data_IF_966547367868
#
_entry.id   IF_966547367868
#
_cell.length_a   1.000
_cell.length_b   1.000
_cell.length_c   1.000
_cell.angle_alpha   90.00
_cell.angle_beta   90.00
_cell.angle_gamma   90.00
#
_symmetry.space_group_name_H-M   'P 1'
#
loop_
_entity.id
_entity.type
_entity.pdbx_description
1 polymer ?
#
# COMPACT_ATOMS: atom_id res chain seq x y z
N UNK A 1 15.66 -7.86 8.99
CA UNK A 1 14.04 -7.99 8.72
C UNK A 1 13.84 -6.31 8.98
N UNK A 2 13.25 -5.72 8.32
CA UNK A 2 12.25 -3.91 8.83
C UNK A 2 11.40 -4.68 9.51
N UNK A 3 11.27 -2.97 10.45
CA UNK A 3 10.69 -2.77 11.47
C UNK A 3 9.59 -1.95 11.25
N UNK A 4 8.47 -2.49 11.81
CA UNK A 4 6.75 -2.13 11.58
C UNK A 4 7.04 -0.64 11.79
N UNK A 5 6.65 -0.19 10.56
CA UNK A 5 6.74 1.30 10.74
C UNK A 5 7.80 2.07 10.21
N UNK A 6 8.60 1.16 9.79
CA UNK A 6 9.81 1.58 9.09
C UNK A 6 9.50 2.33 7.53
N UNK A 7 9.85 3.44 7.42
CA UNK A 7 9.91 4.24 6.33
C UNK A 7 10.74 4.05 5.22
N UNK A 8 10.51 3.99 4.32
CA UNK A 8 11.46 3.72 3.13
C UNK A 8 11.04 4.35 1.67
N UNK A 9 12.03 4.92 0.73
CA UNK A 9 11.82 5.57 -0.37
C UNK A 9 11.77 4.41 -1.37
N UNK A 10 10.56 4.51 -2.45
CA UNK A 10 10.48 3.43 -3.32
C UNK A 10 11.81 2.51 -3.90
N UNK A 11 12.97 3.16 -4.19
CA UNK A 11 14.07 2.87 -4.55
C UNK A 11 14.89 1.65 -3.49
N UNK A 12 14.49 2.11 -2.27
CA UNK A 12 15.61 1.19 -1.25
C UNK A 12 13.95 -0.16 -1.23
N UNK A 13 13.21 -0.19 -1.69
CA UNK A 13 12.38 -1.62 -1.23
C UNK A 13 12.38 -2.29 -3.02
N UNK A 14 12.47 -1.77 -3.89
CA UNK A 14 12.76 -2.38 -5.55
C UNK A 14 11.81 -1.75 -5.95
N UNK A 15 11.30 -0.68 -5.97
CA UNK A 15 10.18 -0.22 -6.46
C UNK A 15 10.26 1.61 -7.35
N UNK A 16 9.48 1.81 -8.10
CA UNK A 16 10.17 2.51 -9.49
C UNK A 16 9.38 3.48 -9.08
N UNK A 17 10.12 5.12 -8.93
CA UNK A 17 9.27 6.10 -8.44
C UNK A 17 9.81 7.00 -7.28
N UNK A 18 8.89 7.77 -6.85
CA UNK A 18 9.57 8.90 -5.53
C UNK A 18 8.71 8.72 -4.32
N UNK A 19 7.56 7.83 -4.38
CA UNK A 19 6.67 7.42 -3.23
C UNK A 19 7.54 7.02 -1.97
N UNK A 20 6.96 7.12 -0.66
CA UNK A 20 7.67 6.80 0.50
C UNK A 20 7.04 5.53 0.22
N UNK A 21 7.44 4.11 1.07
CA UNK A 21 6.82 2.78 1.51
C UNK A 21 6.75 2.92 3.05
N UNK A 22 6.35 2.33 3.86
CA UNK A 22 5.70 2.13 5.31
C UNK A 22 6.04 0.30 5.58
N UNK A 23 6.68 0.01 6.10
CA UNK A 23 6.11 -1.70 6.51
C UNK A 23 5.68 -1.45 7.48
N UNK A 24 4.36 -1.63 7.01
CA UNK A 24 2.98 -2.06 8.39
C UNK A 24 2.33 -3.78 8.07
N UNK A 25 1.90 -3.81 9.15
CA UNK A 25 1.07 -5.41 9.30
C UNK A 25 -0.30 -5.57 8.71
N UNK A 26 -0.23 -6.13 7.97
CA UNK A 26 -1.97 -6.02 7.19
C UNK A 26 -2.84 -6.53 8.50
N UNK A 27 -4.35 -6.04 9.31
CA UNK A 27 -5.25 -6.20 9.98
C UNK A 27 -6.01 -7.27 9.51
N UNK A 28 -5.57 -7.88 8.12
CA UNK A 28 -6.87 -8.80 7.44
C UNK A 28 -6.13 -10.33 7.75
N UNK A 29 -4.89 -9.83 6.63
CA UNK A 29 -4.17 -11.13 6.67
C UNK A 29 -2.66 -11.64 7.67
N UNK A 30 -2.77 -10.59 8.65
CA UNK A 30 -1.34 -10.31 9.40
C UNK A 30 -0.06 -10.65 9.05
N UNK A 31 -0.02 -10.42 7.66
CA UNK A 31 1.34 -10.35 7.02
C UNK A 31 1.86 -8.94 6.90
N UNK A 32 3.44 -9.04 7.05
CA UNK A 32 3.95 -7.73 6.98
C UNK A 32 4.05 -7.24 5.53
N UNK A 33 4.55 -6.21 5.32
CA UNK A 33 4.44 -5.89 3.99
C UNK A 33 4.81 -4.25 3.62
N UNK A 34 5.35 -4.13 2.89
CA UNK A 34 5.81 -2.42 2.32
C UNK A 34 4.57 -1.95 1.38
N UNK A 35 3.35 -0.92 2.03
CA UNK A 35 2.39 -0.08 1.00
C UNK A 35 3.05 0.96 1.45
N UNK A 36 2.16 1.56 0.16
CA UNK A 36 2.58 3.31 0.37
C UNK A 36 2.50 4.06 1.52
N UNK A 37 2.70 4.93 1.68
CA UNK A 37 2.91 6.07 2.62
C UNK A 37 3.11 7.37 2.08
N UNK A 38 1.87 7.88 2.92
CA UNK A 38 1.67 9.54 2.78
C UNK A 38 1.62 10.49 3.81
N UNK A 39 2.70 11.54 3.80
CA UNK A 39 2.60 11.76 4.91
C UNK A 39 2.97 10.90 6.43
N UNK A 40 4.02 10.42 5.63
CA UNK A 40 4.75 9.09 7.24
C UNK A 40 3.66 8.57 7.54
N UNK A 41 2.24 8.39 7.33
CA UNK A 41 1.29 6.84 7.19
C UNK A 41 0.76 5.77 6.55
N UNK A 42 0.80 4.77 7.02
CA UNK A 42 0.18 3.94 5.77
C UNK A 42 -1.14 4.82 5.12
N UNK A 43 -0.86 4.46 3.68
CA UNK A 43 -2.14 4.88 3.35
C UNK A 43 -3.62 4.15 3.76
N UNK A 44 -3.21 2.85 3.72
CA UNK A 44 -4.49 2.03 4.57
C UNK A 44 -3.69 0.87 5.85
N UNK A 45 -4.44 0.40 6.66
CA UNK A 45 -3.96 0.01 7.54
C UNK A 45 -3.95 -1.47 6.83
N UNK A 46 -4.47 -2.00 5.77
CA UNK A 46 -4.33 -3.11 4.66
C UNK A 46 -3.63 -3.26 3.94
N UNK A 47 -3.00 -4.57 3.60
CA UNK A 47 -2.29 -4.70 2.13
C UNK A 47 -3.05 -5.01 1.13
N UNK A 48 -2.42 -4.42 -0.09
CA UNK A 48 -3.45 -4.09 -1.58
C UNK A 48 -4.43 -5.23 -1.63
N UNK A 49 -4.08 -6.26 -1.53
CA UNK A 49 -4.88 -7.87 -2.02
C UNK A 49 -6.10 -7.45 -0.91
N UNK A 50 -6.01 -7.24 0.51
CA UNK A 50 -7.31 -7.23 1.28
C UNK A 50 -8.02 -5.97 1.28
N UNK A 51 -6.81 -4.62 1.37
CA UNK A 51 -7.96 -3.67 0.98
C UNK A 51 -8.61 -3.71 0.01
N UNK A 52 -8.16 -4.22 -1.55
CA UNK A 52 -9.77 -4.55 -2.68
C UNK A 52 -10.40 -4.98 -2.22
N UNK A 53 -10.62 -6.52 -1.47
CA UNK A 53 -11.78 -7.10 -0.64
C UNK A 53 -12.68 -5.94 0.15
N UNK A 54 -12.18 -5.13 0.70
CA UNK A 54 -12.69 -4.09 1.46
C UNK A 54 -13.37 -2.84 0.41
N UNK A 55 -12.81 -2.66 -0.55
CA UNK A 55 -13.52 -1.15 -1.64
C UNK A 55 -14.59 -2.29 -2.21
N UNK A 56 -15.60 -1.92 -1.61
CA UNK A 56 -16.60 -2.34 -2.30
C UNK A 56 -17.27 -0.93 -2.73
N UNK A 57 -17.08 -0.71 -3.66
CA UNK A 57 -18.18 -0.24 -4.65
C UNK A 57 -17.29 0.45 -6.06
N UNK A 58 -17.71 0.26 -6.89
CA UNK A 58 -17.13 1.16 -7.85
C UNK A 58 -18.34 2.32 -8.90
N UNK A 59 -18.17 3.24 -8.08
CA UNK A 59 -19.07 4.70 -9.22
C UNK A 59 -18.12 4.57 -10.20
N UNK A 60 -18.52 3.36 -11.01
CA UNK A 60 -18.35 3.27 -12.54
C UNK A 60 -18.09 4.81 -13.28
N UNK A 61 -16.78 5.11 -13.81
CA UNK A 61 -16.11 6.27 -14.19
C UNK A 61 -15.07 5.49 -15.50
N UNK A 62 -15.45 5.44 -16.69
CA UNK A 62 -14.69 5.49 -17.89
C UNK A 62 -13.79 4.42 -18.26
N UNK A 63 -14.24 3.18 -19.02
CA UNK A 63 -13.34 2.61 -19.48
C UNK A 63 -12.87 3.42 -20.77
N UNK A 64 -11.71 3.75 -21.48
CA UNK A 64 -11.04 4.58 -22.32
C UNK A 64 -10.41 3.05 -23.40
N UNK A 65 -11.51 2.73 -24.13
CA UNK A 65 -11.20 1.32 -25.23
C UNK A 65 -10.07 1.90 -25.76
N UNK A 66 -8.62 1.15 -26.39
CA UNK A 66 -7.66 1.73 -27.37
C UNK A 66 -8.10 1.28 -28.45
#
# INVERSE_FOLDING_TARGET
MPQLGELRKAREVGHKGTSKYIWNACLDCRKERWIKATREQPTSQRCRSCALKHFRQPNIGNKHPR
#
